data_IF_318048883745
#
_entry.id   IF_318048883745
#
_cell.length_a   1.000
_cell.length_b   1.000
_cell.length_c   1.000
_cell.angle_alpha   90.00
_cell.angle_beta   90.00
_cell.angle_gamma   90.00
#
_symmetry.space_group_name_H-M   'P 1'
#
loop_
_entity.id
_entity.type
_entity.pdbx_description
1 polymer ?
#
# COMPACT_ATOMS: atom_id res chain seq x y z
N UNK A 1 1.17 -4.14 -4.79
CA UNK A 1 2.10 -4.40 -4.26
C UNK A 1 2.00 -5.77 -3.23
N UNK A 2 1.33 -6.31 -2.96
CA UNK A 2 0.71 -7.72 -2.23
C UNK A 2 0.61 -8.84 -3.25
N UNK A 3 0.35 -8.73 -4.05
CA UNK A 3 0.45 -9.38 -5.52
C UNK A 3 1.79 -9.72 -5.77
N UNK A 4 2.45 -9.32 -5.99
CA UNK A 4 4.01 -9.24 -6.02
C UNK A 4 4.49 -10.11 -4.92
N UNK A 5 4.39 -9.24 -3.93
CA UNK A 5 5.40 -9.81 -2.71
C UNK A 5 4.93 -10.61 -2.08
N UNK A 6 3.84 -10.84 -1.74
CA UNK A 6 2.68 -11.60 -0.62
C UNK A 6 2.05 -12.82 -1.90
N UNK A 7 1.77 -12.76 -2.53
CA UNK A 7 0.36 -13.49 -3.45
C UNK A 7 1.75 -14.57 -4.09
N UNK A 8 2.32 -13.71 -5.30
CA UNK A 8 2.88 -14.51 -6.39
C UNK A 8 4.05 -15.57 -5.79
N UNK A 9 4.82 -15.01 -5.26
CA UNK A 9 5.61 -16.78 -4.43
C UNK A 9 4.93 -17.54 -3.94
N UNK A 10 3.96 -17.44 -3.83
CA UNK A 10 2.87 -18.48 -3.03
C UNK A 10 2.85 -19.69 -3.82
N UNK A 11 2.13 -19.00 -5.06
CA UNK A 11 1.35 -19.36 -6.09
C UNK A 11 1.67 -20.97 -6.09
N UNK A 12 2.98 -21.05 -6.86
CA UNK A 12 3.36 -22.74 -7.09
C UNK A 12 3.14 -23.86 -6.41
N UNK A 13 3.69 -23.18 -4.53
CA UNK A 13 3.36 -24.36 -3.83
C UNK A 13 1.99 -24.30 -3.12
N UNK A 14 0.71 -23.31 -3.16
CA UNK A 14 -0.49 -23.59 -3.06
C UNK A 14 -0.75 -24.48 -4.40
N UNK A 15 -0.44 -24.32 -5.35
CA UNK A 15 -1.15 -24.93 -7.02
C UNK A 15 -1.25 -26.38 -6.37
N UNK A 16 0.39 -27.00 -5.86
CA UNK A 16 0.90 -28.34 -5.91
C UNK A 16 0.39 -28.91 -4.77
N UNK A 17 -0.03 -28.63 -3.48
CA UNK A 17 -0.59 -28.79 -2.40
C UNK A 17 -2.37 -28.91 -2.06
N UNK A 18 -2.69 -28.52 -3.33
CA UNK A 18 -4.28 -28.09 -3.76
C UNK A 18 -4.51 -27.91 -4.98
N UNK A 19 -4.20 -28.81 -5.68
CA UNK A 19 -4.84 -28.88 -7.54
C UNK A 19 -5.78 -28.91 -7.87
N UNK A 20 -6.93 -29.20 -7.20
CA UNK A 20 -8.25 -28.87 -7.34
C UNK A 20 -9.19 -27.42 -7.00
N UNK A 21 -8.33 -26.47 -6.40
CA UNK A 21 -8.50 -24.84 -6.19
C UNK A 21 -8.46 -23.91 -7.36
N UNK A 22 -9.21 -23.39 -7.80
CA UNK A 22 -9.19 -22.49 -8.86
C UNK A 22 -8.78 -21.02 -8.20
N UNK A 23 -7.87 -20.49 -8.92
CA UNK A 23 -7.72 -18.95 -8.04
C UNK A 23 -8.38 -18.03 -9.01
N UNK A 24 -9.36 -17.07 -8.94
CA UNK A 24 -9.72 -15.79 -9.25
C UNK A 24 -8.69 -14.79 -8.71
N UNK A 25 -7.27 -14.02 -9.32
CA UNK A 25 -7.47 -12.80 -8.31
C UNK A 25 -7.53 -11.28 -9.17
N UNK A 26 -8.13 -10.86 -8.87
CA UNK A 26 -8.25 -9.47 -9.12
C UNK A 26 -6.96 -8.27 -8.00
N UNK A 27 -6.75 -7.67 -8.64
CA UNK A 27 -5.58 -6.49 -8.15
C UNK A 27 -6.51 -5.29 -8.68
N UNK A 28 -6.76 -4.45 -7.80
CA UNK A 28 -7.24 -3.20 -7.45
C UNK A 28 -7.37 -2.37 -6.52
N UNK A 29 -6.70 -1.19 -6.87
CA UNK A 29 -6.17 0.06 -5.76
C UNK A 29 -7.15 0.53 -5.36
N UNK A 30 -8.83 0.57 -5.72
CA UNK A 30 -10.01 1.13 -4.59
C UNK A 30 -10.46 -0.07 -3.80
N UNK A 31 -10.66 0.74 -2.83
CA UNK A 31 -12.33 0.34 -1.63
C UNK A 31 -12.67 -0.50 -2.43
N UNK A 32 -12.61 -1.46 -2.88
CA UNK A 32 -13.89 -2.87 -3.49
C UNK A 32 -14.53 -3.77 -2.74
N UNK A 33 -15.93 -3.18 -2.42
CA UNK A 33 -16.86 -4.00 -1.38
C UNK A 33 -16.22 -5.66 -1.61
N UNK A 34 -15.96 -6.34 -0.64
CA UNK A 34 -15.08 -7.62 -0.79
C UNK A 34 -16.32 -8.96 -1.08
N UNK A 35 -17.00 -8.64 0.10
CA UNK A 35 -18.31 -9.47 -0.01
C UNK A 35 -19.41 -9.20 -0.65
N UNK A 36 -19.77 -8.34 -1.16
CA UNK A 36 -20.57 -7.31 -2.32
C UNK A 36 -20.40 -8.11 -3.44
N UNK A 37 -18.82 -8.04 -4.08
CA UNK A 37 -18.27 -8.39 -5.16
C UNK A 37 -18.20 -9.76 -4.87
N UNK A 38 -18.30 -10.36 -4.28
CA UNK A 38 -18.16 -11.97 -4.13
C UNK A 38 -16.56 -12.50 -3.96
N UNK A 39 -16.06 -11.74 -3.75
CA UNK A 39 -14.68 -12.09 -3.10
C UNK A 39 -14.42 -12.98 -1.55
N UNK A 40 -14.09 -14.26 -1.55
CA UNK A 40 -13.93 -15.04 -0.56
C UNK A 40 -13.00 -14.51 0.63
N UNK A 41 -11.73 -13.62 0.21
CA UNK A 41 -10.98 -12.96 0.56
C UNK A 41 -10.23 -11.75 -0.36
N UNK A 42 -9.70 -10.62 0.86
CA UNK A 42 -9.23 -9.46 0.31
C UNK A 42 -7.96 -9.34 1.08
N UNK A 43 -6.75 -8.50 0.32
CA UNK A 43 -5.43 -8.63 1.32
C UNK A 43 -5.46 -6.85 1.27
N UNK A 44 -5.28 -6.37 2.11
CA UNK A 44 -5.18 -4.97 2.12
C UNK A 44 -4.02 -3.94 2.90
N UNK A 45 -3.65 -3.24 2.29
CA UNK A 45 -2.42 -2.26 3.36
C UNK A 45 -3.78 -1.63 3.96
N UNK A 46 -3.44 -1.27 5.58
CA UNK A 46 -4.23 -0.41 6.55
C UNK A 46 -5.54 -1.44 7.45
N UNK A 47 -5.49 -0.88 8.05
CA UNK A 47 -6.77 -1.15 9.31
C UNK A 47 -8.25 -1.32 8.90
N UNK A 48 -8.30 -1.24 7.35
CA UNK A 48 -9.93 -1.21 7.65
C UNK A 48 -10.43 -2.31 7.07
N UNK A 49 -11.19 -2.88 8.25
CA UNK A 49 -12.16 -4.42 8.01
C UNK A 49 -13.43 -3.95 8.09
N UNK A 50 -13.78 -4.66 6.43
CA UNK A 50 -15.06 -4.53 6.87
C UNK A 50 -16.13 -5.70 7.91
N UNK A 51 -17.56 -5.08 7.62
CA UNK A 51 -18.45 -5.82 8.89
C UNK A 51 -18.42 -7.32 8.86
N UNK A 52 -18.02 -8.38 9.83
CA UNK A 52 -18.21 -9.60 9.20
C UNK A 52 -16.58 -10.23 8.88
N UNK A 53 -15.85 -10.09 8.51
CA UNK A 53 -14.26 -10.35 8.20
C UNK A 53 -13.53 -10.35 9.56
N UNK A 54 -12.43 -11.41 9.56
CA UNK A 54 -11.49 -11.13 10.32
C UNK A 54 -10.19 -10.81 9.68
N UNK A 55 -9.43 -10.26 10.58
CA UNK A 55 -8.12 -9.71 9.88
C UNK A 55 -6.60 -10.55 10.11
N UNK A 56 -6.28 -10.72 9.63
CA UNK A 56 -4.99 -11.60 9.56
C UNK A 56 -3.98 -10.89 8.97
N UNK A 57 -2.81 -10.65 10.09
CA UNK A 57 -1.80 -10.20 9.50
C UNK A 57 -0.32 -10.91 8.59
N UNK A 58 -0.64 -10.36 7.37
CA UNK A 58 0.25 -11.25 6.61
C UNK A 58 2.05 -10.57 6.88
N UNK A 59 2.58 -9.41 6.82
CA UNK A 59 3.76 -9.09 7.09
C UNK A 59 3.74 -8.23 8.15
N UNK A 60 5.20 -7.38 8.29
CA UNK A 60 5.48 -6.49 9.26
C UNK A 60 5.17 -5.25 8.57
N UNK A 61 5.01 -4.03 9.23
CA UNK A 61 4.12 -2.57 9.18
C UNK A 61 5.54 -2.18 7.55
N UNK A 62 4.54 -1.65 6.76
CA UNK A 62 5.06 -0.86 5.48
C UNK A 62 5.33 0.74 5.30
N UNK A 63 6.39 0.58 5.56
CA UNK A 63 7.22 1.92 6.11
C UNK A 63 6.77 2.48 4.25
N UNK A 64 6.58 3.51 4.54
CA UNK A 64 6.48 4.70 2.89
C UNK A 64 7.84 5.67 3.41
N UNK A 65 8.17 6.02 2.34
CA UNK A 65 9.48 6.83 2.63
C UNK A 65 9.45 7.87 1.60
N UNK A 66 9.73 9.32 2.03
CA UNK A 66 10.32 10.10 1.17
C UNK A 66 11.31 9.84 0.38
N UNK A 67 11.90 9.79 -0.77
CA UNK A 67 12.74 9.86 -1.53
C UNK A 67 12.64 10.79 -3.07
N UNK A 68 14.32 11.06 -3.35
CA UNK A 68 14.58 11.42 -4.63
C UNK A 68 15.81 11.29 -5.28
N UNK A 69 15.62 11.39 -6.69
CA UNK A 69 16.92 11.02 -7.35
C UNK A 69 18.19 11.87 -7.15
N UNK A 70 19.52 11.73 -6.83
CA UNK A 70 20.40 12.12 -6.42
C UNK A 70 20.54 13.24 -7.20
N UNK A 71 20.20 12.91 -8.37
CA UNK A 71 20.59 14.69 -9.72
C UNK A 71 19.40 15.73 -9.31
N UNK A 72 17.93 15.27 -8.86
CA UNK A 72 17.37 16.25 -8.28
C UNK A 72 17.79 17.18 -7.10
N UNK A 73 18.36 16.42 -5.68
CA UNK A 73 18.85 16.89 -4.66
C UNK A 73 20.30 17.55 -5.23
N UNK A 74 20.65 17.62 -5.89
CA UNK A 74 21.92 18.35 -6.31
C UNK A 74 21.29 19.53 -6.97
N UNK A 75 20.25 19.82 -7.81
CA UNK A 75 19.72 20.78 -8.30
C UNK A 75 18.79 21.98 -7.18
N UNK A 76 18.08 20.93 -6.71
CA UNK A 76 16.88 21.76 -5.83
C UNK A 76 17.63 21.92 -4.21
N UNK A 77 18.85 21.55 -3.78
CA UNK A 77 18.84 21.27 -2.58
C UNK A 77 18.49 19.79 -1.85
N UNK A 78 18.81 18.88 -0.47
CA UNK A 78 18.06 18.34 0.50
C UNK A 78 17.08 19.22 1.37
N UNK A 79 16.17 18.32 1.32
CA UNK A 79 14.67 19.16 2.41
C UNK A 79 15.74 18.22 3.79
N UNK A 80 15.94 19.90 4.95
CA UNK A 80 15.94 19.23 6.10
C UNK A 80 14.80 18.83 7.09
N UNK A 81 13.68 19.92 6.53
CA UNK A 81 12.56 19.65 7.48
C UNK A 81 11.25 19.59 6.35
N UNK A 82 10.21 18.42 6.79
CA UNK A 82 8.80 17.94 6.52
C UNK A 82 8.39 19.54 5.61
N UNK A 83 8.16 20.49 5.87
CA UNK A 83 7.63 22.10 5.69
C UNK A 83 8.95 22.17 4.42
N UNK A 84 9.98 22.07 4.37
CA UNK A 84 10.96 22.59 2.72
C UNK A 84 10.46 21.54 1.66
N UNK A 85 9.65 20.86 1.73
CA UNK A 85 8.70 19.84 0.89
C UNK A 85 8.07 20.78 0.06
N UNK A 86 7.35 22.19 0.74
CA UNK A 86 6.85 22.89 -0.07
C UNK A 86 7.42 23.79 -1.06
N UNK A 87 8.85 23.54 -1.15
CA UNK A 87 9.14 24.22 -2.19
C UNK A 87 10.07 23.17 -3.37
N UNK A 88 9.60 21.87 -3.16
CA UNK A 88 10.18 20.95 -3.93
C UNK A 88 9.11 20.13 -4.69
N UNK A 89 9.07 19.78 -6.13
CA UNK A 89 8.45 19.27 -6.89
C UNK A 89 7.94 17.53 -6.73
N UNK A 90 7.08 17.53 -5.17
CA UNK A 90 6.29 16.78 -5.21
C UNK A 90 5.94 15.44 -6.16
N UNK A 91 6.55 14.09 -5.74
CA UNK A 91 5.33 13.46 -6.98
C UNK A 91 4.33 12.62 -6.23
N UNK A 92 3.17 13.11 -6.11
CA UNK A 92 2.01 12.45 -5.58
C UNK A 92 1.14 10.94 -5.97
N UNK A 93 0.68 10.58 -4.58
CA UNK A 93 -0.78 9.39 -5.23
C UNK A 93 -1.62 10.30 -5.32
N UNK A 94 -2.56 9.67 -6.07
CA UNK A 94 -3.75 9.86 -6.11
C UNK A 94 -4.91 8.73 -5.82
N UNK A 95 -6.44 8.55 -4.91
CA UNK A 95 -6.40 7.87 -4.87
C UNK A 95 -7.31 7.24 -5.84
N UNK A 96 -7.60 6.13 -6.46
CA UNK A 96 -8.94 5.80 -6.96
C UNK A 96 -10.22 5.66 -6.05
N UNK A 97 -10.92 6.00 -6.90
CA UNK A 97 -12.33 6.62 -6.82
C UNK A 97 -12.97 7.94 -6.11
N UNK A 98 -12.05 8.29 -4.85
CA UNK A 98 -12.19 9.61 -4.57
C UNK A 98 -11.45 10.78 -5.54
N UNK A 99 -10.31 10.46 -5.99
CA UNK A 99 -9.49 11.43 -7.12
C UNK A 99 -8.71 12.25 -5.74
N UNK A 100 -8.51 12.36 -4.36
CA UNK A 100 -8.22 12.94 -3.53
C UNK A 100 -6.23 12.60 -3.55
N UNK A 101 -5.98 13.68 -3.74
CA UNK A 101 -4.53 13.64 -3.60
C UNK A 101 -3.94 13.19 -1.73
N UNK A 102 -3.27 11.99 -1.85
CA UNK A 102 -2.49 11.50 -0.74
C UNK A 102 -1.77 12.50 -0.25
N UNK A 103 -2.18 12.50 0.93
CA UNK A 103 -1.15 13.70 1.84
C UNK A 103 0.27 12.93 2.44
N UNK A 104 1.10 13.76 2.26
CA UNK A 104 2.22 13.40 3.37
C UNK A 104 2.28 13.23 4.66
N UNK A 105 2.46 12.53 5.08
CA UNK A 105 2.25 12.12 6.62
C UNK A 105 4.00 11.76 6.75
N UNK A 106 4.49 13.00 8.28
CA UNK A 106 5.47 12.06 8.61
C UNK A 106 5.43 12.19 10.45
N UNK A 107 5.98 10.81 10.71
CA UNK A 107 6.05 10.47 12.03
C UNK A 107 7.27 11.02 12.62
N UNK A 108 7.08 12.08 13.29
CA UNK A 108 8.37 12.35 14.22
C UNK A 108 8.90 11.54 15.13
N UNK A 109 9.67 10.74 15.69
CA UNK A 109 9.76 9.71 16.54
C UNK A 109 10.02 10.10 18.17
N UNK A 110 10.18 11.76 18.50
CA UNK A 110 9.59 12.80 19.37
C UNK A 110 8.78 13.24 19.60
N UNK A 111 7.45 12.53 18.93
CA UNK A 111 5.99 13.43 19.47
C UNK A 111 5.22 11.49 19.70
N UNK A 112 4.57 11.15 20.33
CA UNK A 112 3.77 10.59 20.91
C UNK A 112 2.32 11.79 20.08
N UNK A 113 2.19 10.41 19.24
CA UNK A 113 0.45 10.90 19.13
C UNK A 113 -0.64 9.68 19.89
#
# INVERSE_FOLDING_TARGET
MAAKKVIAPRLGRFHRSHPNVVLDIVIDDGLSDIVGSGFDVGIRVGERLEKDMIAVRLTPDIKLLAVASPEYLAKNGEPKTPADLHQHACINWRYPGSGNIARWEFHNKNKKH
#
